data_IF_767002200612
#
_entry.id   IF_767002200612
#
_cell.length_a   1.000
_cell.length_b   1.000
_cell.length_c   1.000
_cell.angle_alpha   90.00
_cell.angle_beta   90.00
_cell.angle_gamma   90.00
#
_symmetry.space_group_name_H-M   'P 1'
#
loop_
_entity.id
_entity.type
_entity.pdbx_description
1 polymer ?
#
# COMPACT_ATOMS: atom_id res chain seq x y z
N UNK A 1 20.66 -58.14 16.49
CA UNK A 1 19.60 -56.93 15.85
C UNK A 1 19.99 -55.32 17.17
N UNK A 2 20.87 -55.03 16.40
CA UNK A 2 21.15 -53.72 17.10
C UNK A 2 20.07 -52.35 17.59
N UNK A 3 19.08 -52.08 17.97
CA UNK A 3 18.54 -51.21 17.88
C UNK A 3 18.84 -49.75 18.06
N UNK A 4 19.10 -48.84 16.98
CA UNK A 4 19.22 -47.47 17.11
C UNK A 4 18.49 -46.67 17.03
N UNK A 5 18.50 -45.80 18.50
CA UNK A 5 17.80 -44.68 19.22
C UNK A 5 18.29 -43.80 18.92
N UNK A 6 17.99 -42.88 18.03
CA UNK A 6 17.97 -41.85 17.33
C UNK A 6 17.01 -40.47 18.60
N UNK A 7 18.05 -39.88 19.03
CA UNK A 7 17.36 -39.26 19.78
C UNK A 7 17.61 -38.00 18.85
N UNK A 8 16.34 -37.37 18.40
CA UNK A 8 16.48 -36.26 17.64
C UNK A 8 15.74 -35.62 18.82
N UNK A 9 16.70 -34.51 19.10
CA UNK A 9 16.16 -33.13 19.93
C UNK A 9 16.40 -32.23 19.05
N UNK A 10 14.62 -32.06 18.87
CA UNK A 10 13.79 -31.09 18.34
C UNK A 10 13.97 -29.73 19.41
N UNK A 11 14.80 -29.22 19.21
CA UNK A 11 15.29 -27.70 19.51
C UNK A 11 14.19 -26.84 18.89
N UNK A 12 13.14 -26.78 19.13
CA UNK A 12 11.72 -25.91 18.44
C UNK A 12 12.23 -24.63 19.80
N UNK A 13 13.14 -23.38 19.34
CA UNK A 13 12.98 -22.27 19.58
C UNK A 13 12.03 -21.58 19.76
N UNK A 14 10.77 -21.46 20.35
CA UNK A 14 10.31 -20.43 20.55
C UNK A 14 10.78 -18.91 20.84
N UNK A 15 10.81 -18.42 19.49
CA UNK A 15 10.82 -17.20 19.42
C UNK A 15 9.78 -16.32 20.08
N UNK A 16 9.80 -16.05 21.11
CA UNK A 16 9.20 -14.96 22.10
C UNK A 16 8.85 -14.10 21.30
N UNK A 17 7.61 -13.25 20.33
CA UNK A 17 7.46 -12.19 20.51
C UNK A 17 7.07 -11.44 21.71
N UNK A 18 8.13 -10.72 22.29
CA UNK A 18 7.86 -10.25 23.34
C UNK A 18 8.18 -8.48 22.40
N UNK A 19 7.19 -7.44 23.44
CA UNK A 19 6.88 -6.34 22.33
C UNK A 19 8.05 -5.48 22.63
N UNK A 20 8.80 -4.87 21.81
CA UNK A 20 9.87 -4.21 22.14
C UNK A 20 10.88 -4.22 20.79
N UNK A 21 10.70 -3.02 20.16
CA UNK A 21 11.47 -2.85 19.05
C UNK A 21 11.35 -3.93 17.76
N UNK A 22 11.00 -3.44 16.32
CA UNK A 22 11.42 -4.15 15.60
C UNK A 22 12.75 -4.60 15.26
N UNK A 23 13.10 -5.64 14.77
CA UNK A 23 14.19 -6.54 14.47
C UNK A 23 15.01 -5.37 12.95
N UNK A 24 16.58 -5.40 13.06
CA UNK A 24 17.57 -5.05 11.92
C UNK A 24 16.88 -5.42 10.72
N UNK A 25 15.91 -6.98 10.24
CA UNK A 25 15.76 -7.70 9.16
C UNK A 25 14.04 -7.08 9.53
N UNK A 26 13.59 -6.95 9.91
CA UNK A 26 11.87 -5.99 9.71
C UNK A 26 12.32 -4.92 9.49
N UNK A 27 12.96 -4.09 9.64
CA UNK A 27 13.37 -2.79 9.34
C UNK A 27 13.65 -2.66 7.55
N UNK A 28 14.70 -3.87 7.22
CA UNK A 28 14.81 -3.99 6.05
C UNK A 28 13.88 -3.98 5.34
N UNK A 29 13.14 -5.17 5.36
CA UNK A 29 11.69 -5.53 4.80
C UNK A 29 11.24 -4.84 4.75
N UNK A 30 10.46 -3.75 5.86
CA UNK A 30 9.33 -2.90 5.72
C UNK A 30 9.89 -1.73 4.52
N UNK A 31 11.04 -1.07 4.46
CA UNK A 31 11.85 -0.36 4.14
C UNK A 31 11.67 -0.89 2.48
N UNK A 32 11.87 -2.03 1.83
CA UNK A 32 12.15 -2.53 0.73
C UNK A 32 10.22 -2.72 0.66
N UNK A 33 9.41 -2.89 0.76
CA UNK A 33 8.05 -2.85 0.35
C UNK A 33 7.49 -1.66 0.27
N UNK A 34 8.35 -0.49 1.21
CA UNK A 34 7.90 0.82 1.23
C UNK A 34 8.24 1.49 -0.18
N UNK A 35 9.37 1.15 -0.66
CA UNK A 35 9.62 1.36 -1.88
C UNK A 35 9.36 0.91 -3.11
N UNK A 36 8.83 -0.41 -3.03
CA UNK A 36 7.87 -0.73 -3.39
C UNK A 36 6.39 -0.27 -4.19
N UNK A 37 6.00 0.01 -3.13
CA UNK A 37 4.73 0.63 -3.25
C UNK A 37 4.69 1.96 -3.61
N UNK A 38 6.03 2.61 -3.36
CA UNK A 38 5.99 4.41 -3.74
C UNK A 38 6.33 3.90 -5.02
N UNK A 39 7.33 2.94 -5.97
CA UNK A 39 7.09 2.92 -7.60
C UNK A 39 5.80 2.00 -8.07
N UNK A 40 5.21 1.64 -7.48
CA UNK A 40 3.71 1.48 -8.21
C UNK A 40 2.60 2.88 -7.91
N UNK A 41 2.88 3.35 -6.68
CA UNK A 41 1.56 4.72 -6.65
C UNK A 41 2.72 5.77 -7.94
N UNK A 42 3.67 5.94 -8.07
CA UNK A 42 4.50 6.84 -9.76
C UNK A 42 3.99 6.37 -10.35
N UNK A 43 4.15 4.99 -10.45
CA UNK A 43 3.81 4.37 -12.18
C UNK A 43 2.10 4.84 -12.20
N UNK A 44 1.40 4.81 -11.49
CA UNK A 44 -0.08 5.05 -11.14
C UNK A 44 -0.28 6.30 -11.87
N UNK A 45 0.64 7.02 -11.17
CA UNK A 45 0.23 8.90 -11.29
C UNK A 45 0.94 8.89 -13.07
N UNK A 46 1.91 8.58 -13.43
CA UNK A 46 2.25 8.80 -14.49
C UNK A 46 1.27 7.99 -15.93
N UNK A 47 0.77 7.03 -15.70
CA UNK A 47 -0.43 6.38 -16.03
C UNK A 47 -1.46 7.56 -16.28
N UNK A 48 -1.73 7.81 -15.04
CA UNK A 48 -3.21 9.09 -15.40
C UNK A 48 -2.63 10.68 -15.86
N UNK A 49 -1.52 10.83 -15.74
CA UNK A 49 -0.89 11.76 -16.04
C UNK A 49 -0.86 11.73 -17.74
N UNK A 50 -0.97 10.45 -18.43
CA UNK A 50 -0.47 10.12 -19.74
C UNK A 50 -1.99 10.19 -20.51
N UNK A 51 -3.38 10.31 -19.70
CA UNK A 51 -4.25 10.20 -20.22
C UNK A 51 -5.26 11.39 -21.21
N UNK A 52 -5.82 11.52 -21.95
CA UNK A 52 -5.84 12.67 -23.12
C UNK A 52 -7.03 13.31 -22.35
N UNK A 53 -7.36 14.74 -22.85
CA UNK A 53 -8.16 15.85 -21.61
C UNK A 53 -9.76 15.30 -21.91
N UNK A 54 -10.39 14.11 -23.22
CA UNK A 54 -11.85 13.97 -23.07
C UNK A 54 -11.55 12.88 -22.20
N UNK A 55 -10.78 12.22 -21.67
CA UNK A 55 -10.88 10.57 -20.27
C UNK A 55 -10.98 11.30 -19.16
N UNK A 56 -10.36 12.74 -18.75
CA UNK A 56 -10.19 13.20 -17.79
C UNK A 56 -11.30 13.56 -16.77
N UNK A 57 -12.70 13.59 -17.72
CA UNK A 57 -13.54 14.56 -17.09
C UNK A 57 -14.08 13.64 -15.69
N UNK A 58 -14.61 12.08 -15.94
CA UNK A 58 -14.79 11.57 -14.76
C UNK A 58 -13.70 11.40 -13.13
N UNK A 59 -12.31 11.52 -13.59
CA UNK A 59 -11.12 11.58 -12.66
C UNK A 59 -11.50 13.11 -12.08
N UNK A 60 -11.54 14.08 -12.66
CA UNK A 60 -11.79 15.21 -12.36
C UNK A 60 -12.69 15.54 -11.46
N UNK A 61 -14.22 14.43 -11.28
CA UNK A 61 -15.09 15.01 -10.75
C UNK A 61 -15.18 14.45 -9.10
N UNK A 62 -14.85 13.10 -9.40
CA UNK A 62 -14.41 11.94 -8.32
C UNK A 62 -13.59 13.03 -7.17
N UNK A 63 -14.21 12.80 -6.12
CA UNK A 63 -13.66 13.35 -4.28
C UNK A 63 -12.82 12.00 -3.77
N UNK A 64 -11.77 12.30 -3.40
CA UNK A 64 -11.15 11.09 -2.65
C UNK A 64 -10.79 11.89 -1.49
N UNK A 65 -11.06 10.80 0.09
CA UNK A 65 -11.05 11.99 1.09
C UNK A 65 -9.67 11.59 1.43
N UNK A 66 -8.60 12.28 2.21
CA UNK A 66 -7.42 11.99 2.93
C UNK A 66 -7.47 11.99 4.03
N UNK A 67 -6.67 10.77 5.10
CA UNK A 67 -6.52 11.15 6.10
C UNK A 67 -5.18 11.79 6.47
N UNK A 68 -5.22 12.50 7.68
CA UNK A 68 -3.56 12.84 8.54
C UNK A 68 -2.49 11.82 8.28
N UNK A 69 -2.24 11.28 7.19
CA UNK A 69 -1.58 9.87 7.27
C UNK A 69 0.13 10.37 7.87
N UNK A 70 0.11 9.80 8.90
CA UNK A 70 1.58 9.68 9.76
C UNK A 70 2.65 8.06 10.14
N UNK A 71 1.37 7.12 9.86
CA UNK A 71 1.92 6.01 9.91
C UNK A 71 1.58 5.04 9.32
N UNK A 72 1.95 3.59 9.35
CA UNK A 72 2.00 2.48 8.23
C UNK A 72 0.35 2.22 8.86
N UNK A 73 -0.19 1.90 10.02
CA UNK A 73 -2.04 1.57 10.06
C UNK A 73 -2.41 2.87 8.98
N UNK A 74 -2.19 4.04 9.14
CA UNK A 74 -3.14 4.80 8.24
C UNK A 74 -2.79 3.86 6.77
N UNK A 75 -2.25 2.97 5.94
CA UNK A 75 -2.73 2.58 5.27
C UNK A 75 -3.70 1.14 4.28
N UNK A 76 -4.53 1.31 5.68
CA UNK A 76 -6.19 0.96 5.63
C UNK A 76 -6.60 2.14 4.52
N UNK A 77 -6.64 3.45 5.02
CA UNK A 77 -7.09 4.49 4.23
C UNK A 77 -6.89 4.17 2.85
N UNK A 78 -5.96 4.04 2.48
CA UNK A 78 -5.45 3.75 1.13
C UNK A 78 -6.57 2.83 0.31
N UNK A 79 -6.22 1.50 1.00
CA UNK A 79 -6.86 0.15 1.29
C UNK A 79 -8.12 0.27 0.56
N UNK A 80 -8.80 0.99 1.49
CA UNK A 80 -10.57 1.21 1.84
C UNK A 80 -10.80 2.29 0.21
N UNK A 81 -10.13 3.16 -0.33
CA UNK A 81 -10.38 4.01 -1.18
C UNK A 81 -9.71 3.60 -2.45
N UNK A 82 -9.26 2.54 -3.02
CA UNK A 82 -8.28 1.57 -4.42
C UNK A 82 -9.61 1.11 -4.75
N UNK A 83 -10.68 0.32 -4.38
CA UNK A 83 -11.72 -0.05 -5.27
C UNK A 83 -12.44 1.29 -5.47
N UNK A 84 -12.67 2.01 -5.05
CA UNK A 84 -13.13 3.41 -5.88
C UNK A 84 -12.31 3.98 -6.77
N UNK A 85 -10.97 3.50 -6.47
CA UNK A 85 -9.72 4.83 -7.77
C UNK A 85 -9.88 3.23 -8.79
N UNK A 86 -10.09 2.31 -8.50
CA UNK A 86 -9.89 1.26 -10.05
C UNK A 86 -11.08 1.70 -10.86
N UNK A 87 -12.23 1.70 -10.22
CA UNK A 87 -13.58 1.91 -10.89
C UNK A 87 -13.50 3.60 -11.30
N UNK A 88 -13.16 4.66 -10.95
CA UNK A 88 -12.89 5.76 -11.65
C UNK A 88 -11.66 5.99 -12.68
N UNK A 89 -10.54 5.53 -12.49
CA UNK A 89 -9.70 4.80 -13.55
C UNK A 89 -10.14 3.98 -14.54
N UNK A 90 -10.87 2.74 -13.82
CA UNK A 90 -11.64 2.05 -15.28
C UNK A 90 -12.15 3.00 -16.19
N UNK A 91 -12.98 3.73 -15.67
CA UNK A 91 -14.47 4.66 -16.72
C UNK A 91 -13.53 5.81 -17.57
N UNK A 92 -12.45 6.29 -16.93
CA UNK A 92 -11.53 7.26 -17.67
C UNK A 92 -10.82 6.64 -19.17
N UNK A 93 -10.43 5.28 -18.88
CA UNK A 93 -10.07 4.68 -20.20
C UNK A 93 -10.25 4.01 -20.87
N UNK A 94 -9.66 3.68 -21.98
CA UNK A 94 -10.09 2.83 -23.60
C UNK A 94 -10.62 1.28 -23.22
N UNK A 95 -10.89 0.73 -23.92
CA UNK A 95 -10.93 -0.83 -23.24
C UNK A 95 -9.44 -1.44 -23.19
N UNK A 96 -8.43 -1.25 -23.95
CA UNK A 96 -7.59 -1.77 -23.91
C UNK A 96 -6.38 -1.82 -22.82
N UNK A 97 -6.57 -0.84 -21.52
CA UNK A 97 -5.42 -0.50 -20.63
C UNK A 97 -6.33 -0.98 -19.62
N UNK A 98 -7.62 -1.29 -19.10
CA UNK A 98 -8.21 -1.82 -18.46
C UNK A 98 -7.62 -2.91 -17.44
N UNK A 99 -6.84 -3.47 -18.08
CA UNK A 99 -5.97 -4.76 -17.49
C UNK A 99 -5.07 -4.11 -16.70
N UNK A 100 -4.19 -3.15 -17.33
CA UNK A 100 -2.86 -2.82 -16.61
C UNK A 100 -3.69 -1.88 -15.22
N UNK A 101 -4.75 -1.09 -14.87
CA UNK A 101 -4.96 -0.34 -13.91
C UNK A 101 -5.13 -1.40 -13.18
N UNK A 102 -6.21 -2.31 -13.60
CA UNK A 102 -6.19 -3.30 -12.88
C UNK A 102 -5.43 -3.99 -11.57
N UNK A 103 -4.27 -4.50 -12.73
CA UNK A 103 -2.91 -4.88 -11.97
C UNK A 103 -1.96 -3.79 -11.15
N UNK A 104 -2.33 -2.53 -11.36
CA UNK A 104 -1.65 -1.50 -10.67
C UNK A 104 -1.79 -1.48 -9.45
N UNK A 105 -3.43 -1.32 -9.35
CA UNK A 105 -4.29 -1.26 -8.44
C UNK A 105 -4.13 -2.42 -7.06
N UNK A 106 -4.20 -3.72 -7.95
CA UNK A 106 -3.65 -5.02 -7.00
C UNK A 106 -3.01 -4.73 -6.41
N UNK A 107 -1.52 -4.68 -7.12
CA UNK A 107 -0.14 -4.72 -6.57
C UNK A 107 0.06 -3.71 -5.47
N UNK A 108 -0.29 -2.70 -5.69
CA UNK A 108 -0.85 -1.26 -4.69
C UNK A 108 -1.50 -1.99 -3.48
N UNK A 109 -2.74 -2.58 -3.73
CA UNK A 109 -3.37 -3.46 -2.34
C UNK A 109 -2.79 -4.16 -1.63
N UNK A 110 -2.01 -5.26 -2.66
CA UNK A 110 -1.31 -6.62 -1.83
C UNK A 110 -0.11 -5.82 -1.06
N UNK A 111 0.63 -4.80 -1.37
CA UNK A 111 1.74 -4.03 -0.49
C UNK A 111 1.32 -3.24 0.36
N UNK A 112 0.37 -2.51 0.42
CA UNK A 112 -0.28 -2.00 1.61
C UNK A 112 -0.94 -2.66 2.66
N UNK A 113 -1.70 -3.74 2.12
CA UNK A 113 -2.06 -4.60 3.28
C UNK A 113 -1.12 -5.35 3.90
N UNK A 114 0.21 -5.34 3.22
CA UNK A 114 1.14 -6.00 4.28
C UNK A 114 1.74 -5.02 5.28
N UNK A 115 1.97 -3.55 4.58
CA UNK A 115 2.40 -2.64 5.25
C UNK A 115 1.57 -2.68 6.79
N UNK A 116 0.48 -2.18 6.34
CA UNK A 116 -0.36 -1.79 7.53
C UNK A 116 -0.42 -2.31 8.39
N UNK A 117 0.20 -3.75 8.86
CA UNK A 117 0.17 -5.00 9.97
C UNK A 117 -1.34 -5.70 9.87
N UNK A 118 -1.42 -6.20 10.86
CA UNK A 118 -2.66 -7.32 10.86
C UNK A 118 -3.62 -6.44 11.61
N UNK A 119 -4.45 -7.08 11.02
CA UNK A 119 -5.97 -6.67 11.19
C UNK A 119 -6.56 -6.00 12.51
N UNK A 120 -5.97 -4.78 12.77
CA UNK A 120 -6.58 -3.90 13.85
C UNK A 120 -7.38 -3.03 13.08
N UNK A 121 -8.77 -3.08 13.67
CA UNK A 121 -9.95 -2.00 13.36
C UNK A 121 -9.47 -0.64 13.11
N UNK A 122 -8.49 0.03 12.71
CA UNK A 122 -7.98 1.22 12.28
C UNK A 122 -9.07 1.81 11.60
N UNK A 123 -9.81 2.67 12.34
CA UNK A 123 -10.95 3.47 11.28
C UNK A 123 -10.77 4.67 11.15
N UNK A 124 -10.63 4.94 9.22
CA UNK A 124 -10.08 6.20 8.99
C UNK A 124 -10.64 7.65 9.30
N UNK A 125 -10.03 8.47 10.01
CA UNK A 125 -10.58 10.10 10.16
C UNK A 125 -10.01 10.73 9.35
N UNK A 126 -10.93 11.33 8.20
CA UNK A 126 -11.04 12.01 6.57
C UNK A 126 -10.77 13.59 7.51
N UNK A 127 -9.96 13.85 6.47
CA UNK A 127 -10.13 15.45 6.31
C UNK A 127 -11.50 15.98 5.82
N UNK A 128 -11.83 17.11 6.26
CA UNK A 128 -13.25 17.49 5.59
C UNK A 128 -13.30 17.90 3.52
N UNK A 129 -11.74 17.97 3.36
CA UNK A 129 -11.07 18.76 2.07
C UNK A 129 -11.32 17.16 1.14
N UNK A 130 -11.85 16.81 0.25
CA UNK A 130 -11.77 16.42 -0.60
C UNK A 130 -10.46 16.65 -2.06
N UNK A 131 -10.23 15.66 -2.00
CA UNK A 131 -8.66 15.65 -3.41
C UNK A 131 -9.47 15.39 -4.57
N UNK A 132 -8.95 15.19 -6.00
CA UNK A 132 -9.27 14.39 -7.30
C UNK A 132 -7.92 13.39 -7.40
N UNK A 133 -7.87 12.61 -8.09
CA UNK A 133 -7.03 11.58 -8.60
C UNK A 133 -5.64 11.98 -8.22
N UNK A 134 -5.22 13.15 -8.97
CA UNK A 134 -3.55 13.44 -9.08
C UNK A 134 -3.45 13.92 -7.48
N UNK A 135 -4.23 14.67 -7.17
CA UNK A 135 -3.79 14.99 -5.57
C UNK A 135 -3.49 13.79 -4.45
N UNK A 136 -4.75 13.11 -4.70
CA UNK A 136 -5.07 11.77 -3.57
C UNK A 136 -3.68 10.89 -4.21
N UNK A 137 -3.11 10.45 -5.39
CA UNK A 137 -1.98 9.77 -5.36
C UNK A 137 -0.71 10.53 -4.42
N UNK A 138 -0.60 12.02 -5.45
CA UNK A 138 0.53 12.51 -4.59
C UNK A 138 0.46 12.93 -2.99
N UNK A 139 -0.14 13.51 -2.54
CA UNK A 139 -0.41 12.27 -0.82
C UNK A 139 -0.11 11.20 -0.42
N UNK A 140 -0.16 10.27 -1.05
CA UNK A 140 0.09 9.14 -0.39
C UNK A 140 1.43 8.69 -1.01
N UNK A 141 2.40 9.49 -2.20
CA UNK A 141 3.74 9.52 -2.55
C UNK A 141 4.30 9.81 -1.86
N UNK A 142 3.65 11.22 -0.89
CA UNK A 142 3.93 12.11 0.33
C UNK A 142 4.26 11.49 1.10
N UNK A 143 3.59 10.68 2.17
CA UNK A 143 3.41 9.85 3.06
C UNK A 143 4.38 8.80 2.89
N UNK A 144 4.57 8.46 1.93
CA UNK A 144 5.61 7.08 1.72
C UNK A 144 6.92 7.24 1.63
N UNK A 145 7.43 8.77 1.23
CA UNK A 145 8.25 9.45 1.09
C UNK A 145 8.53 10.06 2.69
N UNK A 146 7.41 9.94 3.35
CA UNK A 146 8.12 10.71 4.88
C UNK A 146 8.68 9.53 5.99
N UNK A 147 7.71 8.44 5.32
CA UNK A 147 8.13 7.42 6.30
C UNK A 147 9.58 6.87 5.89
N UNK A 148 9.64 6.69 4.74
CA UNK A 148 11.21 6.30 4.18
C UNK A 148 12.22 7.20 5.23
N UNK A 149 12.01 8.08 5.14
CA UNK A 149 13.33 9.46 5.23
C UNK A 149 13.41 9.05 6.83
N UNK A 150 12.25 8.28 7.72
CA UNK A 150 12.22 8.27 8.65
C UNK A 150 13.15 7.09 9.45
N UNK A 151 13.02 5.86 8.11
CA UNK A 151 13.59 4.78 8.45
C UNK A 151 14.85 4.42 7.76
N UNK A 152 15.39 5.58 6.83
CA UNK A 152 16.69 6.11 6.82
C UNK A 152 18.05 6.18 8.03
#
# INVERSE_FOLDING_TARGET
MHKMYFLSCIALTLALVADGAPTSSSRKETQQQLEHLLKDLQRLLETVNNYKNHELSSMLTFKFYMPNATELNHLQCLVDELKPLEEVLTIAQSKNSHSDIKESVSNINVTAQKLKGPETKYTCVYNDESTNVKEFLNKWITFCQSILSTLA
#
